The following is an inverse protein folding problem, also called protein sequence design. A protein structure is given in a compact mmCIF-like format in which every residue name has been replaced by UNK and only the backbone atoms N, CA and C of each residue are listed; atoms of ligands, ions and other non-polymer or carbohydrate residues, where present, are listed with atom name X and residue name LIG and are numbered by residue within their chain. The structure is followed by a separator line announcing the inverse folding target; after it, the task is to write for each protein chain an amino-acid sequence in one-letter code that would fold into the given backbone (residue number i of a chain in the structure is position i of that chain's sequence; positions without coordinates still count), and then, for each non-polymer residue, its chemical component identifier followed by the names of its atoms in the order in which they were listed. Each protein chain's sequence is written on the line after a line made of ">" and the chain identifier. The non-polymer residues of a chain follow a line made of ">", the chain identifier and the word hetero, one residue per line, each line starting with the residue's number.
data_IF_052747523095
#
_entry.id   IF_052747523095
#
_cell.length_a   1.000
_cell.length_b   1.000
_cell.length_c   1.000
_cell.angle_alpha   90.00
_cell.angle_beta   90.00
_cell.angle_gamma   90.00
#
_symmetry.space_group_name_H-M   'P 1'
#
loop_
_entity.id
_entity.type
_entity.pdbx_description
1 polymer ?
#
# COMPACT_ATOMS: atom_id res chain seq x y z
N UNK A 1 -16.65 -13.11 7.97
CA UNK A 1 -15.96 -12.72 6.99
C UNK A 1 -16.62 -13.76 5.81
N UNK A 2 -16.70 -12.64 4.66
CA UNK A 2 -17.37 -13.09 3.38
C UNK A 2 -16.78 -14.27 2.89
N UNK A 3 -17.37 -15.18 2.20
CA UNK A 3 -16.96 -16.54 2.03
C UNK A 3 -16.17 -16.20 0.50
N UNK A 4 -16.64 -15.52 -0.16
CA UNK A 4 -15.88 -15.43 -1.77
C UNK A 4 -15.14 -13.84 -1.34
N UNK A 5 -14.50 -13.52 -0.34
CA UNK A 5 -12.96 -13.08 -0.24
C UNK A 5 -12.43 -14.08 0.47
N UNK A 6 -12.84 -15.05 0.55
CA UNK A 6 -11.60 -16.01 1.54
C UNK A 6 -11.27 -16.99 -0.11
N UNK A 7 -11.67 -17.57 -1.03
CA UNK A 7 -10.70 -18.00 -2.16
C UNK A 7 -9.87 -17.20 -2.89
N UNK A 8 -10.26 -15.79 -3.10
CA UNK A 8 -9.41 -15.06 -4.03
C UNK A 8 -7.77 -14.75 -3.48
N UNK A 9 -7.12 -14.85 -2.21
CA UNK A 9 -6.10 -15.19 -0.95
C UNK A 9 -5.35 -16.61 -1.72
N UNK A 10 -6.52 -17.33 -1.89
CA UNK A 10 -6.15 -18.79 -2.14
C UNK A 10 -5.36 -18.58 -3.85
N UNK A 11 -6.58 -18.66 -4.64
CA UNK A 11 -5.84 -18.35 -5.76
C UNK A 11 -5.21 -17.87 -6.47
N UNK A 12 -4.45 -16.35 -6.00
CA UNK A 12 -3.25 -16.06 -5.93
C UNK A 12 -2.27 -16.76 -5.52
N UNK A 13 -1.76 -17.26 -4.71
CA UNK A 13 -1.06 -18.38 -4.16
C UNK A 13 -1.09 -19.43 -4.41
N UNK A 14 -2.28 -19.84 -5.41
CA UNK A 14 -2.00 -21.42 -6.25
C UNK A 14 -1.27 -21.01 -7.31
N UNK A 15 -1.66 -19.92 -8.16
CA UNK A 15 -0.86 -19.78 -9.00
C UNK A 15 0.65 -19.12 -9.18
N UNK A 16 1.02 -18.53 -7.91
CA UNK A 16 2.57 -18.82 -7.24
C UNK A 16 3.09 -20.05 -7.45
N UNK A 17 2.70 -20.84 -6.82
CA UNK A 17 3.02 -22.23 -6.87
C UNK A 17 2.83 -22.74 -7.65
N UNK A 18 1.96 -22.40 -8.82
CA UNK A 18 2.14 -23.14 -10.58
C UNK A 18 3.46 -22.44 -11.09
N UNK A 19 3.94 -21.52 -10.94
CA UNK A 19 5.26 -20.82 -11.45
C UNK A 19 6.22 -21.13 -11.05
N UNK A 20 5.88 -21.84 -9.58
CA UNK A 20 7.40 -22.28 -8.94
C UNK A 20 7.58 -23.76 -9.11
N UNK A 21 6.66 -24.23 -8.89
CA UNK A 21 6.48 -26.03 -10.04
C UNK A 21 7.09 -25.94 -10.96
N UNK A 22 6.72 -24.72 -11.98
CA UNK A 22 6.81 -24.95 -13.61
C UNK A 22 8.65 -24.53 -13.66
N UNK A 23 9.02 -23.81 -12.43
CA UNK A 23 10.30 -22.97 -12.05
C UNK A 23 11.40 -24.56 -11.68
N UNK A 24 11.11 -25.27 -11.08
CA UNK A 24 11.56 -26.01 -10.49
C UNK A 24 11.97 -27.35 -11.85
N UNK A 25 10.85 -27.23 -12.11
CA UNK A 25 10.38 -28.34 -13.29
C UNK A 25 11.46 -28.19 -14.88
N UNK A 26 11.74 -26.58 -15.11
CA UNK A 26 12.63 -26.03 -15.88
C UNK A 26 13.99 -26.36 -15.46
N UNK A 27 14.26 -26.42 -14.60
CA UNK A 27 15.53 -26.25 -14.20
C UNK A 27 16.33 -27.61 -14.17
N UNK A 28 15.03 -28.86 -13.73
CA UNK A 28 16.04 -30.50 -14.35
C UNK A 28 15.36 -30.55 -16.50
N UNK A 29 14.40 -29.48 -16.27
CA UNK A 29 14.51 -30.36 -17.35
C UNK A 29 15.02 -29.23 -18.81
N UNK A 30 15.16 -28.18 -18.79
CA UNK A 30 15.86 -27.41 -19.91
C UNK A 30 17.39 -27.03 -19.11
N UNK A 31 17.44 -27.39 -17.69
CA UNK A 31 18.77 -27.07 -17.44
C UNK A 31 19.03 -25.44 -16.60
N UNK A 32 17.77 -24.72 -16.73
CA UNK A 32 17.92 -23.43 -16.06
C UNK A 32 18.45 -23.06 -15.03
N UNK A 33 19.44 -22.05 -14.47
CA UNK A 33 19.90 -22.30 -13.52
C UNK A 33 19.16 -21.57 -12.22
N UNK A 34 18.83 -22.17 -11.01
CA UNK A 34 17.92 -21.22 -10.05
C UNK A 34 18.82 -20.20 -8.82
N UNK A 35 18.08 -18.81 -9.31
CA UNK A 35 18.68 -17.48 -8.24
C UNK A 35 18.55 -17.75 -7.05
N UNK A 36 19.57 -17.53 -6.37
CA UNK A 36 19.10 -17.16 -4.84
C UNK A 36 17.33 -16.26 -4.67
N UNK A 37 17.09 -15.20 -5.30
CA UNK A 37 15.92 -14.68 -5.48
C UNK A 37 15.13 -16.11 -5.48
N UNK A 38 15.16 -17.40 -5.90
CA UNK A 38 14.00 -18.36 -6.17
C UNK A 38 13.68 -18.73 -5.02
N UNK A 39 15.21 -19.34 -4.33
CA UNK A 39 14.68 -19.81 -3.00
C UNK A 39 14.55 -18.81 -2.26
N UNK A 40 14.60 -17.29 -1.89
CA UNK A 40 13.57 -16.65 -1.11
C UNK A 40 12.07 -16.50 -1.23
N UNK A 41 11.79 -16.68 -3.00
CA UNK A 41 10.77 -16.80 -3.45
C UNK A 41 9.65 -17.54 -2.31
N UNK A 42 10.39 -19.15 -2.32
CA UNK A 42 9.86 -20.25 -2.18
C UNK A 42 10.00 -19.73 -0.47
N UNK A 43 10.66 -19.42 0.10
CA UNK A 43 10.53 -19.93 1.55
C UNK A 43 9.60 -18.36 1.99
N UNK A 44 9.40 -17.48 1.63
CA UNK A 44 8.36 -16.03 1.65
C UNK A 44 7.03 -16.52 1.45
N UNK A 45 6.80 -17.62 0.09
CA UNK A 45 5.68 -18.28 0.06
C UNK A 45 4.93 -19.28 0.70
N UNK A 46 6.25 -20.35 1.69
CA UNK A 46 5.77 -21.19 2.49
C UNK A 46 5.46 -20.27 3.67
N UNK A 47 5.97 -19.16 4.21
CA UNK A 47 5.65 -18.74 5.17
C UNK A 47 4.12 -18.00 5.55
N UNK A 48 4.09 -17.55 4.15
CA UNK A 48 2.58 -16.73 3.79
C UNK A 48 1.47 -17.63 3.80
N UNK A 49 1.81 -19.09 3.08
CA UNK A 49 0.84 -20.46 3.11
C UNK A 49 0.69 -20.56 4.56
N UNK A 50 1.41 -20.72 5.86
CA UNK A 50 1.47 -21.17 6.75
C UNK A 50 0.81 -20.10 7.71
N UNK A 51 1.17 -18.58 7.45
CA UNK A 51 0.28 -17.56 7.74
C UNK A 51 -1.17 -17.66 7.67
N UNK A 52 -1.78 -17.78 6.45
CA UNK A 52 -3.27 -18.35 5.51
C UNK A 52 -3.43 -19.07 6.19
N UNK A 53 -3.14 -20.40 7.29
CA UNK A 53 -4.01 -20.87 7.95
C UNK A 53 -4.04 -20.58 9.00
N UNK A 54 -3.05 -20.26 9.85
CA UNK A 54 -3.46 -19.13 11.21
C UNK A 54 -4.40 -18.34 11.14
N UNK A 55 -3.58 -17.28 10.22
CA UNK A 55 -4.64 -16.22 10.50
C UNK A 55 -4.58 -15.50 9.16
N UNK A 56 -6.05 -15.20 8.74
CA UNK A 56 -6.41 -14.64 7.09
C UNK A 56 -5.66 -13.34 6.77
N UNK A 57 -5.69 -12.50 8.02
CA UNK A 57 -5.88 -11.21 7.92
C UNK A 57 -4.05 -10.78 7.57
N UNK A 58 -3.58 -11.29 8.44
CA UNK A 58 -2.18 -11.26 8.00
C UNK A 58 -1.24 -11.94 6.56
N UNK A 59 -2.08 -12.75 6.47
CA UNK A 59 -1.98 -13.17 5.58
C UNK A 59 -2.04 -12.32 3.97
N UNK A 60 -2.89 -11.76 4.20
CA UNK A 60 -3.44 -10.94 3.18
C UNK A 60 -1.81 -9.53 3.17
N UNK A 61 -1.52 -9.17 3.92
CA UNK A 61 -0.69 -8.31 4.32
C UNK A 61 0.43 -8.71 3.38
N UNK A 62 1.34 -10.08 3.92
CA UNK A 62 2.56 -10.80 3.67
C UNK A 62 2.27 -10.93 1.83
N UNK A 63 0.99 -11.27 1.39
CA UNK A 63 0.96 -11.89 0.02
C UNK A 63 0.95 -10.22 -0.97
N UNK A 64 0.16 -9.15 -0.60
CA UNK A 64 1.01 -8.26 -1.17
C UNK A 64 2.72 -7.63 -0.85
N UNK A 65 3.10 -7.95 0.16
CA UNK A 65 4.53 -7.26 0.37
C UNK A 65 5.25 -8.74 -0.45
N UNK A 66 4.56 -9.67 -0.46
CA UNK A 66 5.18 -11.06 -1.82
C UNK A 66 4.96 -10.49 -3.26
N UNK A 67 3.89 -9.74 -3.24
CA UNK A 67 3.27 -9.46 -4.83
C UNK A 67 4.60 -8.11 -4.81
N UNK A 68 4.55 -7.54 -4.36
CA UNK A 68 5.29 -6.25 -4.53
C UNK A 68 6.63 -6.22 -4.65
N UNK A 69 7.27 -7.11 -3.15
CA UNK A 69 9.28 -7.79 -3.66
C UNK A 69 9.51 -8.64 -5.07
N UNK A 70 8.36 -9.19 -5.47
CA UNK A 70 8.14 -10.02 -6.60
C UNK A 70 8.14 -8.92 -8.19
N UNK A 71 7.25 -8.15 -7.97
CA UNK A 71 7.27 -6.93 -9.11
C UNK A 71 8.46 -5.72 -8.79
N UNK A 72 9.23 -5.60 -7.71
CA UNK A 72 10.75 -5.38 -8.35
C UNK A 72 12.14 -6.45 -8.14
N UNK A 73 11.44 -7.68 -9.06
CA UNK A 73 12.69 -8.97 -8.75
C UNK A 73 13.69 -9.41 -7.50
N UNK A 74 13.18 -8.92 -6.13
CA UNK A 74 13.62 -8.83 -4.93
C UNK A 74 13.32 -10.28 -4.64
N UNK A 75 12.43 -11.03 -4.71
CA UNK A 75 12.32 -12.62 -5.04
C UNK A 75 11.24 -12.90 -6.60
N UNK A 76 11.88 -14.11 -7.03
CA UNK A 76 11.53 -14.72 -7.96
C UNK A 76 10.78 -15.60 -7.42
N UNK A 77 9.56 -15.66 -8.94
CA UNK A 77 8.86 -17.36 -8.91
C UNK A 77 9.19 -17.90 -9.91
N UNK A 78 9.68 -17.24 -10.89
CA UNK A 78 9.64 -18.15 -12.30
C UNK A 78 11.74 -18.04 -12.42
N UNK A 79 12.26 -19.11 -13.48
CA UNK A 79 13.95 -19.23 -13.53
C UNK A 79 13.75 -18.11 -14.68
N UNK A 80 12.59 -17.78 -15.42
CA UNK A 80 12.77 -16.68 -16.50
C UNK A 80 13.01 -15.17 -15.83
N UNK A 81 13.37 -14.31 -15.99
CA UNK A 81 13.53 -13.32 -15.56
C UNK A 81 13.34 -12.45 -16.60
N UNK A 82 11.85 -11.63 -16.09
CA UNK A 82 11.31 -10.92 -17.47
C UNK A 82 11.47 -9.66 -16.77
N UNK A 83 11.82 -8.49 -17.40
CA UNK A 83 12.02 -7.35 -16.53
C UNK A 83 12.29 -6.32 -17.47
N UNK A 84 11.28 -5.07 -16.66
CA UNK A 84 12.13 -3.98 -17.77
C UNK A 84 13.13 -3.46 -17.15
N UNK A 85 14.06 -2.73 -18.12
CA UNK A 85 15.33 -2.41 -17.78
C UNK A 85 16.35 -3.39 -17.84
N UNK A 86 17.59 -3.38 -17.76
CA UNK A 86 18.86 -4.53 -17.83
C UNK A 86 18.77 -5.02 -15.99
N UNK A 87 18.06 -6.23 -16.35
CA UNK A 87 18.27 -6.75 -15.24
C UNK A 87 19.63 -8.13 -15.53
N UNK A 88 20.49 -7.43 -14.76
CA UNK A 88 21.81 -8.24 -15.07
C UNK A 88 21.65 -9.54 -13.98
N UNK A 89 22.09 -10.82 -14.95
CA UNK A 89 22.38 -12.04 -13.71
C UNK A 89 23.65 -11.71 -13.19
N UNK A 90 24.21 -11.60 -12.32
CA UNK A 90 25.31 -11.52 -11.53
C UNK A 90 25.84 -12.80 -10.76
N UNK A 91 26.50 -13.49 -11.28
CA UNK A 91 27.38 -14.31 -10.73
C UNK A 91 28.39 -14.25 -9.79
N UNK A 92 28.24 -14.83 -8.36
CA UNK A 92 28.77 -14.84 -7.34
C UNK A 92 29.40 -15.78 -6.85
N UNK A 93 30.58 -16.38 -8.13
CA UNK A 93 30.60 -17.97 -7.24
C UNK A 93 29.64 -19.19 -7.70
N UNK A 94 29.06 -19.80 -6.33
CA UNK A 94 28.25 -20.97 -6.98
C UNK A 94 27.13 -20.27 -7.12
N UNK A 95 26.84 -18.96 -6.48
CA UNK A 95 25.19 -18.20 -6.14
C UNK A 95 25.36 -17.36 -7.98
N UNK A 96 24.07 -17.54 -7.68
CA UNK A 96 23.29 -16.13 -9.36
C UNK A 96 22.14 -15.38 -8.80
N UNK A 97 22.60 -14.17 -8.77
CA UNK A 97 21.90 -13.62 -7.98
C UNK A 97 21.17 -12.42 -9.34
N UNK A 98 20.00 -12.23 -9.01
CA UNK A 98 19.00 -11.35 -10.16
C UNK A 98 19.24 -10.22 -9.71
N UNK A 99 19.52 -9.14 -10.02
CA UNK A 99 19.34 -7.74 -10.20
C UNK A 99 18.27 -7.37 -10.03
N UNK A 100 17.39 -5.95 -9.17
CA UNK A 100 16.51 -5.51 -8.80
C UNK A 100 16.07 -4.97 -10.20
N UNK A 101 14.45 -4.96 -10.61
CA UNK A 101 14.37 -4.42 -11.78
C UNK A 101 12.78 -5.25 -11.63
N UNK A 102 12.12 -4.00 -12.65
CA UNK A 102 10.51 -4.56 -12.42
C UNK A 102 10.33 -5.53 -13.10
N UNK A 103 9.38 -6.44 -12.61
CA UNK A 103 8.70 -7.45 -12.80
C UNK A 103 7.12 -7.31 -13.52
N UNK A 104 7.18 -7.27 -15.00
CA UNK A 104 5.71 -6.75 -15.27
C UNK A 104 4.60 -7.60 -14.75
N UNK A 105 4.96 -8.84 -14.72
CA UNK A 105 4.09 -10.43 -14.69
C UNK A 105 3.36 -10.13 -12.99
N UNK A 106 4.44 -10.10 -12.26
CA UNK A 106 3.97 -9.59 -10.89
C UNK A 106 3.61 -8.34 -10.44
N UNK A 107 4.00 -7.45 -10.88
CA UNK A 107 3.32 -5.94 -11.21
C UNK A 107 1.56 -5.52 -11.11
N UNK A 108 1.62 -6.39 -12.53
CA UNK A 108 0.14 -6.86 -13.17
C UNK A 108 -0.78 -7.58 -12.16
N UNK A 109 -0.04 -8.83 -11.48
CA UNK A 109 -0.38 -9.47 -10.68
C UNK A 109 -1.09 -8.35 -9.19
N UNK A 110 -0.05 -7.59 -8.65
CA UNK A 110 -0.47 -7.05 -7.68
C UNK A 110 -1.56 -5.87 -8.32
N UNK A 111 -1.65 -5.36 -9.42
CA UNK A 111 -2.50 -4.29 -9.60
C UNK A 111 -3.86 -4.77 -9.59
N UNK A 112 -3.64 -6.03 -10.60
CA UNK A 112 -5.32 -7.19 -10.21
C UNK A 112 -5.90 -7.91 -9.02
N UNK A 113 -4.76 -7.75 -8.31
CA UNK A 113 -5.12 -8.28 -6.84
C UNK A 113 -5.63 -7.02 -6.09
N UNK A 114 -5.00 -5.86 -5.94
CA UNK A 114 -5.40 -4.87 -5.35
C UNK A 114 -6.47 -3.93 -5.82
N UNK A 115 -7.05 -4.17 -6.87
CA UNK A 115 -8.40 -4.00 -7.71
C UNK A 115 -9.44 -4.81 -7.12
N UNK A 116 -9.01 -5.93 -7.09
CA UNK A 116 -9.83 -7.07 -6.50
C UNK A 116 -10.91 -7.13 -5.21
N UNK A 117 -9.77 -6.63 -4.60
CA UNK A 117 -9.60 -6.02 -2.81
C UNK A 117 -9.57 -5.04 -2.51
N UNK A 118 -10.01 -3.95 -3.18
CA UNK A 118 -9.69 -2.31 -3.18
C UNK A 118 -9.55 -1.67 -1.19
N UNK A 119 -11.13 -2.30 -0.56
CA UNK A 119 -10.89 -1.84 0.54
C UNK A 119 -9.99 -1.72 1.42
N UNK A 120 -9.37 -3.40 1.22
CA UNK A 120 -8.68 -4.17 2.00
C UNK A 120 -7.48 -3.19 1.99
N UNK A 121 -6.93 -3.15 0.58
CA UNK A 121 -5.40 -1.98 -0.32
C UNK A 121 -5.69 -0.68 0.13
N UNK A 122 -6.59 -0.17 -0.15
CA UNK A 122 -6.76 1.32 0.12
C UNK A 122 -6.23 1.50 1.97
N UNK A 123 -6.98 0.71 2.76
CA UNK A 123 -6.41 0.57 4.50
C UNK A 123 -5.57 0.21 4.17
N UNK A 124 -4.86 -0.62 4.23
CA UNK A 124 -3.15 -1.02 4.43
C UNK A 124 -2.44 0.00 3.56
N UNK A 125 -2.70 0.76 2.53
CA UNK A 125 -1.82 1.92 2.05
C UNK A 125 -2.04 3.61 3.09
N UNK A 126 -3.35 3.27 3.78
CA UNK A 126 -3.23 4.50 4.61
C UNK A 126 -2.62 3.99 5.66
N UNK A 127 -2.62 2.79 6.51
CA UNK A 127 -1.37 2.58 7.63
C UNK A 127 -0.28 2.65 7.59
N UNK A 128 -0.12 2.30 6.44
CA UNK A 128 1.41 1.93 5.96
C UNK A 128 2.61 3.46 5.47
N UNK A 129 1.43 4.50 5.12
CA UNK A 129 1.50 5.61 4.24
C UNK A 129 0.99 6.95 4.61
N UNK A 130 -0.35 6.42 4.92
CA UNK A 130 -1.29 7.32 5.36
C UNK A 130 -0.64 8.48 6.83
N UNK A 131 -0.79 9.89 6.89
CA UNK A 131 -0.49 10.20 8.22
C UNK A 131 -1.11 9.38 9.42
N UNK A 132 -0.70 8.93 10.61
CA UNK A 132 -1.31 8.57 11.75
C UNK A 132 -2.31 9.44 12.22
N UNK A 133 -3.32 8.61 12.84
CA UNK A 133 -4.68 9.20 13.65
C UNK A 133 -4.31 10.66 14.55
N UNK A 134 -3.52 10.52 15.08
CA UNK A 134 -2.14 11.12 15.90
C UNK A 134 -1.89 13.21 15.05
N UNK A 135 -0.74 12.72 14.05
CA UNK A 135 -1.02 13.34 13.12
C UNK A 135 -1.54 14.38 12.17
N UNK A 136 -2.69 13.50 11.86
CA UNK A 136 -3.47 13.92 11.37
C UNK A 136 -4.71 14.98 12.55
N UNK A 137 -4.56 14.83 13.41
CA UNK A 137 -5.44 15.86 14.47
C UNK A 137 -4.46 16.72 15.21
N UNK A 138 -3.36 16.73 14.93
CA UNK A 138 -2.33 17.78 15.55
C UNK A 138 -2.18 18.76 14.35
N UNK A 139 -2.51 18.05 13.13
CA UNK A 139 -2.28 19.10 11.89
C UNK A 139 -4.07 19.83 11.93
N UNK A 140 -4.83 19.25 12.37
CA UNK A 140 -6.10 19.66 12.46
C UNK A 140 -6.74 20.64 13.49
N UNK A 141 -6.21 20.32 14.69
CA UNK A 141 -5.92 21.26 15.31
C UNK A 141 -5.06 22.77 15.50
N UNK A 142 -3.77 22.77 14.67
CA UNK A 142 -2.74 23.75 14.19
C UNK A 142 -3.48 24.58 13.29
N UNK A 143 -4.54 23.94 12.34
CA UNK A 143 -5.40 24.48 10.79
C UNK A 143 -6.25 25.29 11.84
N UNK A 144 -7.16 24.59 12.77
CA UNK A 144 -8.04 25.40 13.54
C UNK A 144 -7.88 26.18 14.27
N UNK A 145 -6.61 26.45 15.41
CA UNK A 145 -6.04 27.63 15.90
C UNK A 145 -5.51 28.78 14.78
N UNK A 146 -4.95 28.37 13.49
CA UNK A 146 -4.89 28.73 12.57
C UNK A 146 -6.00 29.99 12.31
N UNK A 147 -6.85 29.40 11.85
CA UNK A 147 -8.17 30.08 11.49
C UNK A 147 -8.81 31.18 12.77
N UNK A 148 -8.72 30.32 13.33
CA UNK A 148 -9.48 30.91 14.81
C UNK A 148 -8.72 32.08 15.03
N UNK A 149 -7.41 32.24 15.22
CA UNK A 149 -6.72 33.62 15.58
C UNK A 149 -6.92 34.67 14.23
N UNK A 150 -6.92 34.29 13.17
CA UNK A 150 -7.10 35.07 11.55
C UNK A 150 -8.68 35.33 12.13
N UNK A 151 -9.67 34.85 11.98
CA UNK A 151 -10.75 35.39 12.42
C UNK A 151 -11.20 36.33 13.43
N UNK A 152 -11.01 35.87 14.52
CA UNK A 152 -10.60 36.97 15.60
C UNK A 152 -10.03 38.10 15.38
N UNK A 153 -9.24 38.17 14.80
CA UNK A 153 -8.18 39.45 14.57
C UNK A 153 -9.13 40.52 13.02
N UNK A 154 -10.36 39.80 12.34
CA UNK A 154 -10.95 40.33 11.36
C UNK A 154 -12.24 41.41 12.21
N UNK A 155 -12.27 42.36 11.65
CA UNK A 155 -13.44 43.29 11.52
C UNK A 155 -14.48 43.03 11.35
N UNK A 156 -15.91 43.30 11.52
CA UNK A 156 -17.28 42.81 11.45
C UNK A 156 -17.36 42.56 9.54
N UNK A 157 -16.95 43.86 8.93
CA UNK A 157 -17.32 43.47 7.37
C UNK A 157 -16.62 42.03 6.99
N UNK A 158 -15.28 41.77 7.51
CA UNK A 158 -14.21 40.98 6.99
C UNK A 158 -15.29 39.32 7.48
N UNK A 159 -15.41 39.28 8.90
CA UNK A 159 -16.41 38.61 9.07
C UNK A 159 -17.77 37.99 8.42
N UNK A 160 -18.38 38.74 8.22
CA UNK A 160 -19.40 38.78 7.40
C UNK A 160 -19.41 38.64 5.48
N UNK A 161 -18.24 39.22 5.44
CA UNK A 161 -17.41 38.37 3.98
C UNK A 161 -17.13 36.83 4.33
N UNK A 162 -16.56 36.60 5.21
CA UNK A 162 -16.11 35.12 5.31
C UNK A 162 -17.37 34.36 5.83
N UNK A 163 -18.34 34.33 6.39
CA UNK A 163 -19.30 33.99 6.17
C UNK A 163 -19.82 33.52 5.03
N UNK A 164 -20.38 34.16 3.91
CA UNK A 164 -20.70 34.12 3.26
C UNK A 164 -19.86 33.39 2.03
N UNK A 165 -18.93 33.47 2.64
CA UNK A 165 -18.06 32.27 1.86
C UNK A 165 -17.12 31.27 2.05
N UNK A 166 -18.20 30.45 3.49
CA UNK A 166 -17.72 29.85 4.43
C UNK A 166 -17.24 28.22 3.56
N UNK A 167 -18.18 28.39 2.20
CA UNK A 167 -17.47 26.87 1.79
C UNK A 167 -16.24 26.78 0.85
N UNK A 168 -15.71 28.07 0.98
CA UNK A 168 -14.23 28.01 0.29
C UNK A 168 -13.31 27.58 1.62
N UNK A 169 -13.51 27.40 3.00
CA UNK A 169 -13.07 27.25 3.26
C UNK A 169 -12.92 25.99 3.50
N UNK A 170 -11.46 25.26 4.25
CA UNK A 170 -11.77 23.64 4.76
C UNK A 170 -11.88 23.58 6.22
N UNK A 171 -12.30 22.41 6.65
CA UNK A 171 -13.83 22.09 7.55
C UNK A 171 -12.82 22.64 8.73
N UNK A 172 -11.77 22.71 9.41
CA UNK A 172 -11.23 23.19 10.22
C UNK A 172 -11.78 24.96 10.38
N UNK A 173 -11.30 25.49 9.33
CA UNK A 173 -11.79 27.49 9.04
C UNK A 173 -13.04 27.45 8.81
N UNK A 174 -14.04 26.45 8.75
CA UNK A 174 -15.58 26.73 8.42
C UNK A 174 -15.66 26.64 10.50
N UNK A 175 -15.60 25.72 11.04
CA UNK A 175 -15.85 25.17 12.30
C UNK A 175 -14.87 26.59 13.28
N UNK A 176 -13.77 27.08 12.87
CA UNK A 176 -13.41 28.26 13.85
C UNK A 176 -14.21 29.35 13.47
N UNK A 177 -14.61 29.76 12.13
CA UNK A 177 -15.42 30.83 12.14
C UNK A 177 -16.40 31.19 12.73
N UNK A 178 -17.44 29.64 12.85
CA UNK A 178 -18.86 29.81 13.39
C UNK A 178 -18.22 30.11 15.13
N UNK A 179 -17.66 29.40 15.38
CA UNK A 179 -17.07 29.61 16.97
C UNK A 179 -16.96 31.51 17.37
N UNK A 180 -16.44 32.09 16.40
CA UNK A 180 -15.80 33.26 16.50
C UNK A 180 -16.90 34.32 16.32
N UNK A 181 -17.66 33.97 15.30
CA UNK A 181 -19.40 34.56 15.20
C UNK A 181 -20.15 34.34 16.33
N UNK A 182 -19.86 33.70 17.14
CA UNK A 182 -20.92 33.22 18.23
C UNK A 182 -20.47 33.82 19.36
N UNK A 183 -19.36 33.89 19.86
CA UNK A 183 -18.63 34.89 20.85
C UNK A 183 -18.77 36.28 20.68
N UNK A 184 -18.32 36.80 18.97
CA UNK A 184 -18.77 38.07 19.22
C UNK A 184 -20.49 38.60 18.80
N UNK A 185 -21.27 37.43 19.29
CA UNK A 185 -22.72 37.96 19.46
C UNK A 185 -22.73 37.91 20.70
N UNK A 186 -22.47 36.89 21.51
CA UNK A 186 -22.57 37.01 22.94
C UNK A 186 -21.95 38.38 23.59
N UNK A 187 -20.79 39.00 23.24
CA UNK A 187 -20.40 40.07 23.79
C UNK A 187 -20.90 41.36 23.49
N UNK A 188 -22.32 41.51 23.02
CA UNK A 188 -23.14 42.26 22.68
C UNK A 188 -24.64 42.26 23.88
#
# INVERSE_FOLDING_TARGET
>A
MNKKAKYKDIFVLLILFIFLVISIFRHFSDGYILTVNLYLGFICLFITTLLRIKDGKRAKVFLICLLMLAAFNIISFTVENISFGKSAIYNVGIFYFSSPGINPLFLLMLVIYSIIDYGFSIKFYKNVFGKSDKEANEEYKKMAEFYYKRFSSCTREELDFALKNINEYPHAGQESLKIVVEKSNEEK
#
